data_IF_952808823076
#
_entry.id   IF_952808823076
#
_cell.length_a   1.000
_cell.length_b   1.000
_cell.length_c   1.000
_cell.angle_alpha   90.00
_cell.angle_beta   90.00
_cell.angle_gamma   90.00
#
_symmetry.space_group_name_H-M   'P 1'
#
loop_
_entity.id
_entity.type
_entity.pdbx_description
1 polymer ?
#
# COMPACT_ATOMS: atom_id res chain seq x y z
N UNK A 1 12.61 12.85 12.43
CA UNK A 1 12.63 11.84 11.11
C UNK A 1 11.72 12.45 10.05
N UNK A 2 10.74 11.71 9.87
CA UNK A 2 9.76 12.57 8.86
C UNK A 2 9.84 13.56 8.22
N UNK A 3 10.10 14.78 8.71
CA UNK A 3 10.37 16.03 7.75
C UNK A 3 11.87 15.99 7.11
N UNK A 4 12.77 15.58 7.82
CA UNK A 4 14.18 15.36 7.35
C UNK A 4 14.15 14.20 6.16
N UNK A 5 13.90 13.22 5.98
CA UNK A 5 13.30 12.17 5.00
C UNK A 5 12.64 13.11 3.66
N UNK A 6 11.56 13.59 3.94
CA UNK A 6 10.56 14.55 3.09
C UNK A 6 11.70 14.96 2.58
N UNK A 7 12.53 16.14 2.80
CA UNK A 7 13.27 16.96 2.28
C UNK A 7 14.87 16.44 1.46
N UNK A 8 15.12 15.19 2.56
CA UNK A 8 16.19 14.49 1.56
C UNK A 8 15.63 13.70 0.49
N UNK A 9 14.45 12.98 0.28
CA UNK A 9 13.83 12.61 -0.75
C UNK A 9 13.31 13.37 -2.11
N UNK A 10 12.80 14.67 -1.76
CA UNK A 10 12.69 15.74 -2.31
C UNK A 10 14.28 15.89 -3.13
N UNK A 11 15.25 16.12 -2.52
CA UNK A 11 16.70 17.13 -3.06
C UNK A 11 17.08 15.64 -3.71
N UNK A 12 16.78 14.14 -3.40
CA UNK A 12 17.62 13.36 -4.31
C UNK A 12 16.68 13.30 -5.51
N UNK A 13 15.43 13.26 -5.74
CA UNK A 13 14.77 13.44 -6.94
C UNK A 13 14.86 14.92 -7.78
N UNK A 14 15.25 15.93 -7.26
CA UNK A 14 15.98 17.22 -8.03
C UNK A 14 17.32 16.90 -8.43
N UNK A 15 18.19 16.49 -7.83
CA UNK A 15 19.66 16.02 -8.05
C UNK A 15 19.45 15.38 -9.01
N UNK A 16 18.71 13.54 -9.01
CA UNK A 16 18.58 12.92 -10.01
C UNK A 16 17.89 13.66 -11.28
N UNK A 17 16.78 14.87 -11.35
CA UNK A 17 16.65 15.31 -12.53
C UNK A 17 17.60 16.19 -13.12
N UNK A 18 18.63 16.73 -12.09
CA UNK A 18 19.25 17.48 -12.90
C UNK A 18 20.48 17.09 -13.28
N UNK A 19 20.71 15.83 -13.03
CA UNK A 19 21.58 14.97 -13.37
C UNK A 19 21.12 14.23 -15.06
N UNK A 20 19.78 14.15 -15.25
CA UNK A 20 19.15 13.29 -16.42
C UNK A 20 19.60 14.63 -17.30
N UNK A 21 19.06 16.28 -16.83
CA UNK A 21 19.13 17.35 -17.95
C UNK A 21 20.46 17.12 -18.41
N UNK A 22 21.10 17.23 -17.37
CA UNK A 22 22.43 17.73 -18.07
C UNK A 22 23.28 16.69 -18.38
N UNK A 23 23.51 15.76 -18.65
CA UNK A 23 23.80 14.13 -19.48
C UNK A 23 23.40 13.75 -20.36
N UNK A 24 21.50 14.10 -20.44
CA UNK A 24 21.24 13.07 -21.31
C UNK A 24 20.15 14.90 -22.50
N UNK A 25 20.05 15.37 -21.18
CA UNK A 25 19.27 16.81 -22.23
C UNK A 25 17.76 17.21 -21.30
N UNK A 26 17.09 17.71 -21.80
CA UNK A 26 15.68 18.61 -21.11
C UNK A 26 14.89 17.56 -21.40
N UNK A 27 13.18 18.05 -21.32
CA UNK A 27 12.54 17.01 -21.02
C UNK A 27 12.01 16.91 -22.66
N UNK A 28 12.07 17.81 -23.55
CA UNK A 28 11.79 17.63 -24.95
C UNK A 28 12.46 16.70 -25.87
N UNK A 29 13.97 17.18 -25.46
CA UNK A 29 14.77 16.49 -26.12
C UNK A 29 14.76 14.94 -25.79
N UNK A 30 15.13 14.43 -24.56
CA UNK A 30 14.94 13.38 -24.05
C UNK A 30 13.37 12.41 -24.49
N UNK A 31 12.33 13.17 -24.47
CA UNK A 31 11.39 12.58 -25.52
C UNK A 31 11.37 12.10 -26.78
N UNK A 32 12.16 13.44 -27.82
CA UNK A 32 12.60 13.17 -29.08
C UNK A 32 13.39 11.72 -29.32
N UNK A 33 14.53 11.71 -28.62
CA UNK A 33 15.56 11.21 -28.70
C UNK A 33 15.22 9.27 -28.50
N UNK A 34 13.69 9.48 -27.32
CA UNK A 34 13.60 7.96 -27.14
C UNK A 34 12.27 7.60 -28.47
N UNK A 35 11.84 8.65 -28.67
CA UNK A 35 10.75 8.46 -29.93
C UNK A 35 11.77 7.96 -31.05
N UNK A 36 12.28 8.63 -31.00
CA UNK A 36 13.40 8.19 -32.41
C UNK A 36 13.82 6.39 -32.69
N UNK A 37 13.96 6.04 -31.36
CA UNK A 37 14.30 4.45 -31.18
C UNK A 37 12.88 4.01 -31.34
N UNK A 38 11.81 4.39 -30.75
CA UNK A 38 10.70 3.33 -30.78
C UNK A 38 9.60 4.26 -30.15
N UNK A 39 8.16 4.67 -31.00
CA UNK A 39 7.13 5.51 -30.63
C UNK A 39 6.72 4.34 -29.50
N UNK A 40 6.62 3.38 -29.68
CA UNK A 40 5.98 2.50 -29.00
C UNK A 40 6.23 2.37 -27.23
N UNK A 41 7.38 3.20 -26.47
CA UNK A 41 7.27 3.50 -25.16
C UNK A 41 6.63 4.59 -24.97
N UNK A 42 5.63 5.26 -25.92
CA UNK A 42 4.64 6.57 -25.42
C UNK A 42 3.41 5.62 -25.73
N UNK A 43 3.45 4.64 -25.98
CA UNK A 43 1.63 3.36 -26.49
C UNK A 43 1.87 2.81 -25.23
N UNK A 44 0.92 2.28 -24.82
CA UNK A 44 0.16 1.06 -23.82
C UNK A 44 -0.24 -0.35 -24.81
N UNK A 45 0.53 -0.52 -26.05
CA UNK A 45 0.22 -1.72 -26.74
C UNK A 45 1.07 -3.00 -26.58
N UNK A 46 2.10 -3.15 -25.18
CA UNK A 46 2.31 -4.63 -25.08
C UNK A 46 1.65 -5.48 -24.63
N UNK A 47 1.61 -6.70 -25.50
CA UNK A 47 0.32 -7.86 -24.51
C UNK A 47 0.94 -8.19 -23.40
N UNK A 48 0.07 -8.18 -22.57
CA UNK A 48 -0.09 -7.89 -20.95
C UNK A 48 0.26 -6.99 -20.20
N UNK A 49 0.65 -5.96 -21.13
CA UNK A 49 0.31 -4.68 -20.19
C UNK A 49 -0.23 -3.41 -21.13
N UNK A 50 -1.15 -4.42 -21.44
CA UNK A 50 -1.78 -3.02 -22.71
C UNK A 50 -2.66 -2.43 -22.37
N UNK A 51 -3.46 -1.32 -22.99
CA UNK A 51 -4.06 -0.62 -22.40
C UNK A 51 -5.57 -1.59 -21.32
N UNK A 52 -6.01 -2.70 -21.47
CA UNK A 52 -7.00 -2.93 -20.73
C UNK A 52 -6.54 -3.28 -19.46
N UNK A 53 -5.04 -3.66 -19.30
CA UNK A 53 -4.51 -4.00 -18.21
C UNK A 53 -4.06 -2.51 -17.54
N UNK A 54 -3.98 -1.39 -18.23
CA UNK A 54 -3.47 -0.23 -17.68
C UNK A 54 -4.89 0.48 -16.95
N UNK A 55 -5.66 0.69 -17.48
CA UNK A 55 -7.29 0.96 -16.90
C UNK A 55 -7.89 0.24 -15.73
N UNK A 56 -7.75 -1.19 -16.21
CA UNK A 56 -8.23 -2.30 -14.65
C UNK A 56 -7.15 -2.18 -13.83
N UNK A 57 -5.73 -1.71 -13.85
CA UNK A 57 -4.82 -1.49 -12.85
C UNK A 57 -5.00 -0.08 -12.33
N UNK A 58 -5.72 0.71 -13.12
CA UNK A 58 -5.89 2.13 -12.48
C UNK A 58 -7.25 1.86 -12.03
N UNK A 59 -8.20 1.13 -12.02
CA UNK A 59 -9.23 0.99 -11.25
C UNK A 59 -9.05 0.53 -9.99
N UNK A 60 -8.09 -0.57 -9.59
CA UNK A 60 -8.07 -1.83 -8.84
C UNK A 60 -7.19 -0.78 -7.53
N UNK A 61 -5.95 -0.08 -8.63
CA UNK A 61 -5.37 0.77 -7.56
C UNK A 61 -6.38 1.61 -6.83
N UNK A 62 -7.52 2.60 -7.95
CA UNK A 62 -8.44 3.70 -7.28
C UNK A 62 -9.52 3.33 -6.59
N UNK A 63 -9.52 1.52 -6.28
CA UNK A 63 -10.68 0.96 -5.36
C UNK A 63 -9.95 1.08 -4.18
N UNK A 64 -8.83 0.37 -3.71
CA UNK A 64 -7.88 0.67 -3.15
C UNK A 64 -7.38 1.47 -2.01
N UNK A 65 -7.10 2.07 -2.68
CA UNK A 65 -7.37 3.86 -2.22
C UNK A 65 -8.21 4.60 -1.52
N UNK A 66 -9.45 4.32 -2.17
CA UNK A 66 -10.53 4.94 -1.55
C UNK A 66 -11.41 4.37 -0.95
N UNK A 67 -11.40 3.03 -1.08
CA UNK A 67 -11.89 2.57 0.49
C UNK A 67 -10.54 2.14 1.42
N UNK A 68 -9.53 2.49 1.16
CA UNK A 68 -8.31 2.75 2.46
C UNK A 68 -8.05 1.09 2.54
N UNK A 69 -7.80 0.13 1.54
CA UNK A 69 -7.91 -1.39 1.74
C UNK A 69 -6.43 -1.27 2.95
N UNK A 70 -5.58 -0.67 2.86
CA UNK A 70 -4.40 -0.67 3.47
C UNK A 70 -4.82 -0.80 4.80
N UNK A 71 -4.34 -1.74 5.59
CA UNK A 71 -4.62 -1.59 7.70
C UNK A 71 -3.54 -0.74 8.18
N UNK A 72 -2.46 -0.47 7.32
CA UNK A 72 -1.56 0.42 8.19
C UNK A 72 -1.42 1.63 7.87
N UNK A 73 -2.78 2.05 7.38
CA UNK A 73 -3.24 3.56 6.72
C UNK A 73 -4.63 3.95 7.76
N UNK A 74 -4.59 3.10 8.65
CA UNK A 74 -5.95 3.34 9.41
C UNK A 74 -5.33 3.87 10.81
N UNK A 75 -5.11 3.94 11.60
CA UNK A 75 -4.45 4.26 12.68
C UNK A 75 -4.15 5.79 12.38
N UNK A 76 -3.26 6.18 11.41
CA UNK A 76 -3.35 8.06 11.45
C UNK A 76 -4.21 8.48 11.03
N UNK A 77 -5.42 7.78 10.53
CA UNK A 77 -6.65 8.19 10.13
C UNK A 77 -7.75 8.31 11.06
N UNK A 78 -7.46 7.33 11.50
CA UNK A 78 -7.91 7.30 13.28
C UNK A 78 -7.93 8.83 14.37
N UNK A 79 -6.65 8.74 14.58
CA UNK A 79 -5.87 9.85 15.22
C UNK A 79 -5.79 11.15 14.71
N UNK A 80 -6.48 11.62 13.30
CA UNK A 80 -6.45 12.77 12.96
C UNK A 80 -7.54 14.50 13.88
N UNK A 81 -7.04 14.79 14.04
CA UNK A 81 -8.00 16.11 14.59
C UNK A 81 -9.33 16.14 14.08
N UNK A 82 -9.56 16.30 12.93
CA UNK A 82 -10.36 16.66 12.29
C UNK A 82 -10.48 15.73 10.87
N UNK A 83 -11.41 15.67 10.25
CA UNK A 83 -11.99 15.53 8.88
C UNK A 83 -11.48 16.76 7.77
N UNK A 84 -11.55 17.86 8.48
CA UNK A 84 -10.98 18.98 7.75
C UNK A 84 -9.16 18.66 7.21
N UNK A 85 -8.60 17.70 8.32
CA UNK A 85 -7.19 18.15 8.13
C UNK A 85 -7.06 16.34 7.33
N UNK A 86 -8.10 15.66 7.46
CA UNK A 86 -7.94 14.39 6.09
C UNK A 86 -8.07 15.03 4.93
N UNK A 87 -9.19 16.24 4.77
CA UNK A 87 -9.37 16.84 3.34
C UNK A 87 -8.16 17.46 2.73
N UNK A 88 -7.21 18.07 3.66
CA UNK A 88 -6.72 18.88 3.35
C UNK A 88 -5.37 18.09 2.75
N UNK A 89 -5.06 17.11 3.81
CA UNK A 89 -3.93 16.00 3.75
C UNK A 89 -4.19 15.36 2.22
N UNK A 90 -5.26 14.74 1.85
CA UNK A 90 -5.90 13.89 0.36
C UNK A 90 -5.78 15.61 -0.75
N UNK A 91 -5.95 16.23 -0.26
CA UNK A 91 -5.45 17.10 -1.67
C UNK A 91 -3.98 17.48 -2.09
N UNK A 92 -3.30 17.18 -1.11
CA UNK A 92 -1.48 17.49 -1.30
C UNK A 92 -0.81 16.36 -1.34
N UNK A 93 -2.10 14.98 -1.36
CA UNK A 93 -1.41 13.78 -1.65
C UNK A 93 -1.55 13.77 -3.47
N UNK A 94 -2.50 14.56 -4.02
CA UNK A 94 -2.95 14.43 -5.64
C UNK A 94 -1.44 15.30 -6.20
N UNK A 95 -0.94 16.16 -5.61
CA UNK A 95 -0.27 16.95 -6.09
C UNK A 95 1.19 16.54 -5.72
N UNK A 96 1.66 15.45 -4.68
CA UNK A 96 2.78 14.48 -4.99
C UNK A 96 2.62 13.92 -5.73
N UNK A 97 1.31 13.35 -6.37
CA UNK A 97 1.82 12.09 -7.28
C UNK A 97 2.51 12.90 -9.06
N UNK A 98 2.27 14.55 -9.06
CA UNK A 98 2.97 15.02 -10.01
C UNK A 98 4.70 14.90 -10.12
N UNK A 99 5.33 14.23 -8.85
CA UNK A 99 6.60 14.27 -8.15
C UNK A 99 6.75 13.09 -9.16
N UNK A 100 6.21 11.92 -9.17
CA UNK A 100 6.16 10.64 -10.03
C UNK A 100 6.67 11.03 -11.51
N UNK A 101 5.96 12.19 -12.08
CA UNK A 101 7.27 12.30 -13.10
C UNK A 101 8.36 12.36 -13.52
N UNK A 102 9.08 12.62 -12.10
CA UNK A 102 10.35 12.80 -12.30
C UNK A 102 11.42 11.00 -12.71
N UNK A 103 10.68 10.63 -12.02
CA UNK A 103 11.27 8.92 -11.86
C UNK A 103 10.42 8.33 -13.49
N UNK A 104 9.40 8.80 -13.68
CA UNK A 104 9.23 8.43 -14.97
C UNK A 104 10.15 8.74 -16.56
N UNK A 105 10.27 9.97 -16.45
CA UNK A 105 11.45 10.60 -16.88
C UNK A 105 12.69 9.95 -16.84
N UNK A 106 13.26 9.96 -15.85
CA UNK A 106 14.90 9.80 -15.24
C UNK A 106 14.25 7.34 -16.12
N UNK A 107 13.20 6.99 -16.37
CA UNK A 107 13.22 5.48 -16.81
C UNK A 107 13.21 5.97 -18.48
N UNK A 108 12.33 7.05 -19.06
CA UNK A 108 12.94 6.87 -20.31
C UNK A 108 14.30 7.25 -20.76
N UNK A 109 15.09 8.38 -19.67
CA UNK A 109 16.58 8.27 -20.00
C UNK A 109 16.87 7.10 -20.21
N UNK A 110 17.10 6.53 -19.10
CA UNK A 110 17.74 4.53 -19.16
C UNK A 110 17.18 3.92 -19.65
N UNK A 111 16.56 4.46 -20.93
CA UNK A 111 16.41 3.79 -22.23
C UNK A 111 17.62 4.01 -23.10
N UNK A 112 17.87 5.49 -23.16
CA UNK A 112 19.14 5.80 -23.99
C UNK A 112 20.69 5.58 -23.28
N UNK A 113 20.88 5.52 -22.16
CA UNK A 113 22.07 5.40 -21.34
C UNK A 113 22.28 4.01 -20.76
N UNK A 114 21.08 3.26 -20.17
CA UNK A 114 21.85 2.06 -20.06
C UNK A 114 21.42 0.83 -21.11
N UNK A 115 21.81 0.00 -20.32
CA UNK A 115 22.00 -1.45 -21.30
C UNK A 115 20.99 -2.10 -21.29
N UNK A 116 20.20 -2.50 -22.39
CA UNK A 116 19.06 -3.21 -22.80
C UNK A 116 18.40 -4.04 -21.73
N UNK A 117 19.11 -5.04 -21.36
CA UNK A 117 18.91 -5.77 -20.31
C UNK A 117 19.02 -5.53 -18.56
N UNK A 118 18.70 -4.02 -18.52
CA UNK A 118 18.94 -3.57 -16.91
C UNK A 118 17.71 -3.86 -16.46
N UNK A 119 17.87 -4.46 -15.02
CA UNK A 119 16.53 -4.56 -14.19
C UNK A 119 15.90 -3.53 -13.81
N UNK A 120 14.75 -3.06 -14.39
CA UNK A 120 13.92 -1.67 -13.61
C UNK A 120 14.32 -1.48 -12.47
N UNK A 121 14.00 -2.26 -11.39
CA UNK A 121 14.19 -1.92 -9.95
C UNK A 121 15.87 -1.19 -10.00
N UNK A 122 16.93 -0.80 -11.05
CA UNK A 122 17.56 -0.34 -10.79
C UNK A 122 18.04 0.47 -11.58
N UNK A 123 16.92 1.20 -12.58
CA UNK A 123 17.64 2.12 -13.68
C UNK A 123 17.64 3.42 -12.69
N UNK A 124 17.05 4.03 -12.05
CA UNK A 124 17.15 5.10 -11.47
C UNK A 124 18.43 5.31 -10.80
N UNK A 125 19.21 4.38 -10.26
CA UNK A 125 20.43 4.39 -9.71
C UNK A 125 21.57 4.26 -10.83
N UNK A 126 21.13 3.48 -11.55
CA UNK A 126 22.24 3.29 -13.13
C UNK A 126 22.04 4.75 -13.53
N UNK A 127 21.32 5.25 -14.20
CA UNK A 127 21.17 6.80 -14.53
C UNK A 127 22.09 7.84 -13.91
N UNK A 128 21.47 7.97 -12.56
CA UNK A 128 22.02 8.41 -11.49
C UNK A 128 23.49 8.34 -11.33
N UNK A 129 24.08 6.90 -11.50
CA UNK A 129 25.72 6.64 -11.78
C UNK A 129 26.39 7.19 -13.24
N UNK A 130 25.34 7.01 -14.15
CA UNK A 130 26.12 7.46 -15.74
C UNK A 130 26.39 9.55 -15.42
N UNK A 131 25.23 9.65 -14.74
CA UNK A 131 25.07 11.47 -15.00
C UNK A 131 25.73 12.24 -13.98
N UNK A 132 26.11 11.74 -13.16
CA UNK A 132 26.31 12.18 -11.70
C UNK A 132 27.49 12.22 -11.05
N UNK A 133 28.59 13.39 -10.52
CA UNK A 133 29.41 12.87 -9.84
C UNK A 133 29.38 12.39 -8.52
N UNK A 134 30.19 11.13 -8.04
CA UNK A 134 30.34 10.25 -7.11
C UNK A 134 29.61 10.91 -5.51
N UNK A 135 29.62 12.06 -5.17
CA UNK A 135 29.06 12.78 -3.82
C UNK A 135 27.58 12.79 -4.08
N UNK A 136 27.05 12.84 -5.26
CA UNK A 136 25.50 13.45 -5.39
C UNK A 136 25.30 11.74 -4.73
N UNK A 137 25.18 10.60 -6.13
CA UNK A 137 25.09 9.16 -5.99
C UNK A 137 24.89 9.09 -4.64
N UNK A 138 26.02 9.31 -3.68
CA UNK A 138 25.86 9.19 -2.25
C UNK A 138 24.48 9.60 -1.60
N UNK A 139 24.30 10.73 -1.79
CA UNK A 139 23.23 11.70 -1.31
C UNK A 139 21.83 11.01 -2.03
N UNK A 140 21.62 10.51 -3.37
CA UNK A 140 21.16 10.05 -3.62
C UNK A 140 20.28 8.31 -2.89
N UNK A 141 21.47 7.69 -2.90
CA UNK A 141 21.44 6.42 -2.14
C UNK A 141 20.82 6.49 -0.45
N UNK A 142 21.05 7.46 -0.01
CA UNK A 142 21.41 7.89 1.88
C UNK A 142 19.35 8.13 1.84
N UNK A 143 19.21 9.17 1.09
CA UNK A 143 17.87 9.89 0.59
C UNK A 143 16.74 8.32 0.21
N UNK A 144 17.00 7.92 -0.53
CA UNK A 144 16.50 6.72 -0.67
C UNK A 144 16.04 5.70 0.28
N UNK A 145 17.25 5.09 0.98
CA UNK A 145 17.24 4.12 1.94
C UNK A 145 16.76 4.75 2.91
N UNK A 146 16.59 6.21 3.34
CA UNK A 146 15.60 6.68 4.61
C UNK A 146 14.18 7.15 4.16
N UNK A 147 13.70 6.82 2.96
CA UNK A 147 12.60 7.34 2.26
C UNK A 147 11.95 5.84 2.16
N UNK A 148 13.12 4.64 2.28
CA UNK A 148 11.85 3.35 1.96
C UNK A 148 12.01 2.78 3.49
N UNK A 149 12.61 3.17 4.53
CA UNK A 149 12.44 2.98 5.51
C UNK A 149 11.40 3.52 6.77
N UNK A 150 10.63 4.68 6.18
CA UNK A 150 9.58 5.06 6.79
C UNK A 150 8.67 4.34 6.99
N UNK A 151 7.64 3.97 5.41
CA UNK A 151 6.87 3.65 5.40
C UNK A 151 6.67 2.00 5.83
N UNK A 152 7.90 0.75 5.51
CA UNK A 152 8.69 -0.28 5.91
C UNK A 152 8.68 -0.14 7.49
N UNK A 153 9.08 0.78 8.57
CA UNK A 153 8.63 0.19 9.84
C UNK A 153 6.89 0.70 10.24
N UNK A 154 6.27 2.03 9.67
CA UNK A 154 4.68 2.00 9.40
C UNK A 154 4.19 0.07 9.30
N UNK A 155 4.49 -0.43 7.80
CA UNK A 155 4.02 -1.42 7.14
C UNK A 155 4.41 -2.77 8.53
N UNK A 156 5.64 -2.80 8.95
CA UNK A 156 5.64 -3.69 9.92
C UNK A 156 5.52 -3.78 11.21
N UNK A 157 4.74 -2.33 11.74
CA UNK A 157 4.13 -1.91 13.05
C UNK A 157 3.10 -2.68 12.87
N UNK A 158 2.47 -2.37 11.56
CA UNK A 158 0.85 -2.55 11.40
C UNK A 158 0.70 -3.92 10.93
N UNK A 159 1.67 -4.68 10.78
CA UNK A 159 1.88 -6.55 10.48
C UNK A 159 1.33 -6.77 12.18
N UNK A 160 2.64 -6.51 13.00
CA UNK A 160 2.70 -6.43 14.49
C UNK A 160 1.18 -6.58 15.33
N UNK A 161 0.91 -5.16 15.18
CA UNK A 161 -0.07 -4.83 15.45
C UNK A 161 -1.64 -5.79 15.71
N UNK A 162 -1.94 -5.84 13.96
CA UNK A 162 -2.96 -6.87 13.46
C UNK A 162 -2.61 -8.11 14.19
N UNK A 163 -1.68 -8.78 14.13
CA UNK A 163 -1.73 -10.41 14.65
C UNK A 163 -1.88 -10.04 16.01
N UNK A 164 -1.42 -9.59 16.90
CA UNK A 164 -1.06 -8.90 18.64
C UNK A 164 -2.60 -8.71 19.33
N UNK A 165 -3.52 -8.14 18.02
CA UNK A 165 -4.63 -7.50 18.54
C UNK A 165 -6.21 -8.62 18.10
N UNK A 166 -5.66 -9.44 16.64
CA UNK A 166 -6.90 -9.77 16.18
C UNK A 166 -6.66 -10.93 15.99
N UNK A 167 -5.66 -11.93 15.70
CA UNK A 167 -5.16 -13.42 15.43
C UNK A 167 -4.73 -14.16 16.89
N UNK A 168 -4.04 -13.68 17.60
CA UNK A 168 -3.64 -14.19 19.26
C UNK A 168 -4.26 -13.21 19.62
N UNK A 169 -4.83 -14.06 20.71
CA UNK A 169 -5.45 -12.90 22.10
C UNK A 169 -4.58 -13.95 23.20
N UNK A 170 -3.86 -12.84 23.59
CA UNK A 170 -2.78 -13.28 24.77
C UNK A 170 -2.83 -12.61 25.54
N UNK A 171 -3.30 -12.88 26.25
CA UNK A 171 -3.85 -12.13 27.84
C UNK A 171 -2.17 -11.32 28.65
N UNK A 172 -1.02 -12.38 28.57
CA UNK A 172 0.21 -12.06 28.97
C UNK A 172 1.03 -11.14 28.40
N UNK A 173 1.02 -9.74 28.86
CA UNK A 173 1.77 -8.83 27.93
C UNK A 173 3.19 -9.09 27.67
N UNK A 174 4.06 -10.14 28.03
CA UNK A 174 5.35 -10.40 27.74
C UNK A 174 5.37 -11.42 26.57
N UNK A 175 4.41 -12.21 26.78
CA UNK A 175 4.47 -12.78 25.38
C UNK A 175 3.79 -12.62 24.29
N UNK A 176 2.84 -11.43 24.48
CA UNK A 176 2.33 -10.47 23.20
C UNK A 176 3.84 -9.79 22.86
N UNK A 177 4.32 -8.90 23.31
CA UNK A 177 5.96 -8.25 22.92
C UNK A 177 6.96 -9.77 22.11
N UNK A 178 6.76 -10.42 22.95
CA UNK A 178 8.15 -11.56 21.68
C UNK A 178 7.13 -11.94 20.93
N UNK A 179 5.86 -12.01 20.60
CA UNK A 179 5.20 -12.47 19.15
C UNK A 179 5.52 -11.40 18.67
N UNK A 180 5.03 -10.13 18.61
CA UNK A 180 5.39 -8.86 18.04
C UNK A 180 5.98 -9.37 17.20
N UNK A 181 8.02 -9.29 18.12
CA UNK A 181 9.03 -8.80 17.49
C UNK A 181 8.90 -10.29 16.32
N UNK A 182 8.46 -11.12 17.24
CA UNK A 182 8.84 -12.58 15.90
C UNK A 182 8.66 -12.30 14.38
N UNK A 183 6.69 -11.67 14.63
CA UNK A 183 6.23 -11.25 13.50
C UNK A 183 7.25 -10.59 13.08
N UNK A 184 7.73 -9.19 13.43
CA UNK A 184 8.34 -7.67 12.29
C UNK A 184 9.74 -8.87 12.27
N UNK A 185 10.41 -9.79 12.77
CA UNK A 185 11.54 -10.09 12.09
C UNK A 185 11.11 -10.93 10.80
N UNK A 186 9.79 -12.06 11.49
CA UNK A 186 9.89 -12.62 10.14
C UNK A 186 9.72 -11.70 8.29
N UNK A 187 8.38 -10.69 8.79
CA UNK A 187 8.21 -9.85 7.84
C UNK A 187 9.45 -9.31 7.25
N UNK A 188 10.41 -8.45 8.25
CA UNK A 188 11.33 -8.20 7.23
C UNK A 188 12.40 -9.02 6.90
N UNK A 189 12.18 -10.25 7.27
CA UNK A 189 13.42 -11.79 7.24
C UNK A 189 12.83 -11.69 5.65
N UNK A 190 11.50 -12.13 5.05
CA UNK A 190 10.37 -12.14 3.61
C UNK A 190 10.99 -10.94 2.79
N UNK A 191 10.93 -10.00 3.28
CA UNK A 191 11.35 -8.68 2.81
C UNK A 191 12.56 -8.49 1.86
N UNK A 192 13.05 -9.05 2.76
CA UNK A 192 14.97 -9.54 2.64
C UNK A 192 15.13 -10.25 1.46
N UNK A 193 14.39 -11.51 1.55
CA UNK A 193 14.64 -12.60 0.70
C UNK A 193 14.13 -12.39 -0.41
N UNK A 194 13.04 -11.63 -0.66
CA UNK A 194 12.50 -11.20 -1.92
C UNK A 194 13.37 -10.06 -2.55
N UNK A 195 13.77 -8.57 -1.77
CA UNK A 195 14.84 -8.21 -2.16
C UNK A 195 15.82 -9.10 -3.05
N UNK A 196 16.59 -9.74 -1.83
CA UNK A 196 17.74 -10.32 -2.63
C UNK A 196 17.21 -11.61 -3.88
N UNK A 197 16.42 -11.98 -3.85
CA UNK A 197 15.66 -12.79 -4.97
C UNK A 197 15.80 -11.73 -6.12
N UNK A 198 15.61 -10.16 -6.57
CA UNK A 198 15.72 -9.20 -7.26
C UNK A 198 13.98 -9.39 -7.80
N UNK A 199 13.11 -9.62 -7.08
CA UNK A 199 11.90 -9.73 -7.63
C UNK A 199 11.29 -7.92 -8.06
N UNK A 200 10.38 -7.91 -9.26
CA UNK A 200 9.99 -6.90 -9.68
C UNK A 200 8.85 -6.21 -8.56
N UNK A 201 9.83 -4.98 -8.01
CA UNK A 201 8.86 -4.35 -6.97
C UNK A 201 7.19 -3.76 -7.40
N UNK A 202 7.45 -2.99 -8.37
CA UNK A 202 6.05 -2.86 -9.43
C UNK A 202 5.07 -3.71 -9.32
N UNK A 203 5.52 -5.19 -10.06
CA UNK A 203 4.54 -6.37 -9.89
C UNK A 203 4.41 -6.77 -8.41
N UNK A 204 4.95 -6.90 -7.26
CA UNK A 204 4.85 -7.32 -6.02
C UNK A 204 4.05 -5.96 -5.66
N UNK A 205 4.07 -4.58 -5.69
CA UNK A 205 3.07 -3.76 -5.13
C UNK A 205 1.52 -3.90 -6.16
N UNK A 206 1.43 -4.25 -7.04
CA UNK A 206 0.04 -4.19 -7.96
C UNK A 206 -0.54 -5.86 -7.69
N UNK A 207 0.40 -7.31 -7.17
CA UNK A 207 -0.41 -7.98 -6.54
C UNK A 207 -0.84 -7.40 -5.02
N UNK A 208 0.03 -6.86 -4.21
CA UNK A 208 -0.27 -5.99 -3.35
C UNK A 208 -1.83 -5.58 -3.41
N UNK A 209 -2.07 -4.60 -4.12
CA UNK A 209 -3.21 -4.09 -4.44
C UNK A 209 -4.40 -4.49 -4.74
N UNK A 210 -3.96 -5.81 -6.00
CA UNK A 210 -4.90 -6.81 -6.07
C UNK A 210 -5.59 -7.88 -4.63
N UNK A 211 -4.98 -8.04 -3.92
CA UNK A 211 -5.35 -8.78 -2.60
C UNK A 211 -5.78 -7.98 -1.89
N UNK A 212 -5.16 -7.02 -1.28
CA UNK A 212 -5.84 -5.87 -0.60
C UNK A 212 -7.25 -5.16 -1.27
N UNK A 213 -7.74 -5.25 -2.17
CA UNK A 213 -8.81 -4.42 -3.12
C UNK A 213 -9.88 -5.43 -2.97
N UNK A 214 -9.57 -6.36 -2.14
CA UNK A 214 -10.72 -7.64 -1.40
C UNK A 214 -11.48 -7.38 -0.72
N UNK A 215 -10.94 -6.37 0.30
CA UNK A 215 -11.14 -6.18 1.65
C UNK A 215 -12.34 -4.60 0.84
N UNK A 216 -12.18 -4.23 -0.19
CA UNK A 216 -13.16 -3.07 -0.46
C UNK A 216 -14.30 -3.37 -0.68
N UNK A 217 -14.96 -3.93 -0.55
CA UNK A 217 -16.72 -4.34 -0.13
C UNK A 217 -17.02 -4.56 1.49
N UNK A 218 -15.79 -4.71 2.01
CA UNK A 218 -16.26 -4.73 3.29
C UNK A 218 -15.90 -3.43 4.13
N UNK A 219 -15.01 -2.80 3.42
CA UNK A 219 -14.74 -1.49 3.98
C UNK A 219 -16.14 -0.29 3.63
N UNK A 220 -16.18 -1.01 2.08
CA UNK A 220 -17.84 0.16 2.15
C UNK A 220 -19.25 -0.45 2.38
N UNK A 221 -19.23 -1.59 2.97
CA UNK A 221 -20.36 -1.94 3.46
C UNK A 221 -20.37 -1.46 5.30
N UNK A 222 -18.95 -1.15 5.78
CA UNK A 222 -18.97 -0.74 7.03
C UNK A 222 -19.03 0.39 7.65
N UNK A 223 -18.39 1.73 6.32
CA UNK A 223 -19.05 3.09 6.07
C UNK A 223 -20.32 3.25 5.47
N UNK A 224 -21.30 2.47 5.57
CA UNK A 224 -22.49 2.65 5.28
C UNK A 224 -23.36 3.39 6.54
N UNK A 225 -25.00 4.12 6.47
CA UNK A 225 -25.18 4.83 7.93
C UNK A 225 -25.91 3.60 8.41
N UNK A 226 -26.26 2.27 8.10
CA UNK A 226 -26.45 1.20 8.68
C UNK A 226 -25.74 0.05 7.90
N UNK A 227 -25.04 -0.84 9.01
CA UNK A 227 -24.25 -2.16 8.34
C UNK A 227 -25.75 -3.34 8.36
N UNK A 228 -26.04 -3.60 6.96
CA UNK A 228 -26.75 -4.33 6.69
C UNK A 228 -26.42 -6.04 6.43
N UNK A 229 -26.00 -5.87 6.45
CA UNK A 229 -24.64 -7.41 5.79
C UNK A 229 -23.81 -8.24 7.18
N UNK A 230 -23.60 -9.36 7.17
CA UNK A 230 -23.45 -10.14 8.56
C UNK A 230 -21.93 -10.45 8.23
N UNK A 231 -20.74 -10.62 9.17
CA UNK A 231 -19.71 -10.28 9.09
C UNK A 231 -18.81 -11.60 8.35
N UNK A 232 -19.78 -12.84 8.63
CA UNK A 232 -19.83 -14.08 8.02
C UNK A 232 -19.24 -14.29 6.79
N UNK A 233 -20.74 -13.68 5.82
CA UNK A 233 -20.95 -13.69 4.46
C UNK A 233 -19.27 -12.91 4.13
N UNK A 234 -19.02 -11.86 4.35
CA UNK A 234 -17.74 -10.57 3.93
C UNK A 234 -16.82 -11.52 4.54
N UNK A 235 -16.48 -12.01 5.51
CA UNK A 235 -14.94 -13.46 5.33
C UNK A 235 -14.99 -14.00 4.42
N UNK A 236 -15.93 -14.98 3.99
CA UNK A 236 -16.18 -16.02 2.78
C UNK A 236 -15.68 -15.12 1.49
N UNK A 237 -16.33 -14.15 1.21
CA UNK A 237 -15.94 -13.02 -0.02
C UNK A 237 -14.29 -12.45 0.15
N UNK A 238 -14.03 -12.09 1.26
CA UNK A 238 -13.32 -11.75 0.72
C UNK A 238 -11.63 -13.16 0.79
N UNK A 239 -11.81 -14.41 1.47
CA UNK A 239 -11.24 -15.43 1.75
C UNK A 239 -11.76 -15.99 -0.25
N UNK A 240 -12.40 -15.75 -0.80
CA UNK A 240 -12.43 -16.38 -2.19
C UNK A 240 -11.98 -15.40 -3.08
N UNK A 241 -11.65 -14.20 -2.98
CA UNK A 241 -11.23 -13.18 -3.96
C UNK A 241 -9.75 -13.32 -3.45
N UNK A 242 -9.66 -13.41 -2.54
CA UNK A 242 -7.86 -13.30 -1.88
C UNK A 242 -6.83 -14.46 -2.92
N UNK A 243 -7.83 -15.79 -2.30
CA UNK A 243 -7.71 -17.13 -2.80
C UNK A 243 -7.71 -16.86 -4.61
N UNK A 244 -8.25 -15.83 -5.42
CA UNK A 244 -8.79 -16.08 -6.49
C UNK A 244 -7.41 -15.35 -7.14
N UNK A 245 -7.06 -14.31 -7.06
CA UNK A 245 -5.92 -13.14 -7.37
C UNK A 245 -5.02 -14.25 -6.86
N UNK A 246 -4.41 -15.44 -5.81
CA UNK A 246 -3.27 -15.84 -5.58
C UNK A 246 -3.39 -17.04 -6.78
N UNK A 247 -4.34 -17.87 -6.95
CA UNK A 247 -4.66 -18.64 -8.13
C UNK A 247 -4.25 -18.46 -9.74
N UNK A 248 -4.88 -16.57 -9.69
CA UNK A 248 -4.76 -16.63 -11.11
C UNK A 248 -2.95 -16.00 -11.24
N UNK A 249 -2.72 -15.09 -10.47
CA UNK A 249 -1.07 -15.23 -10.19
C UNK A 249 0.31 -16.03 -10.07
N UNK A 250 -0.19 -16.97 -9.40
CA UNK A 250 0.81 -17.99 -9.50
C UNK A 250 0.21 -18.98 -10.48
N UNK A 251 -0.74 -19.61 -10.74
CA UNK A 251 -1.14 -20.70 -11.71
C UNK A 251 -0.97 -19.69 -12.80
N UNK A 252 -0.28 -18.90 -12.84
CA UNK A 252 -0.03 -18.55 -14.46
C UNK A 252 -1.22 -18.00 -15.79
N UNK A 253 -2.49 -17.74 -15.02
CA UNK A 253 -3.90 -18.17 -16.10
C UNK A 253 -3.49 -16.84 -17.08
N UNK A 254 -3.77 -16.87 -17.79
CA UNK A 254 -3.87 -16.10 -18.75
C UNK A 254 -5.12 -15.02 -18.69
N UNK A 255 -5.18 -13.97 -17.93
CA UNK A 255 -6.57 -12.88 -17.70
C UNK A 255 -7.01 -11.72 -19.23
N UNK A 256 -5.97 -11.88 -19.64
CA UNK A 256 -6.24 -11.40 -21.24
C UNK A 256 -6.40 -9.91 -21.02
N UNK A 257 -5.47 -9.61 -20.42
CA UNK A 257 -5.02 -8.50 -20.14
C UNK A 257 -5.71 -7.93 -18.80
N UNK A 258 -6.54 -8.22 -18.16
CA UNK A 258 -7.42 -7.92 -17.05
C UNK A 258 -6.47 -7.81 -15.75
N UNK A 259 -6.72 -7.21 -14.78
CA UNK A 259 -5.60 -7.09 -13.88
C UNK A 259 -6.07 -8.10 -12.50
N UNK A 260 -5.69 -9.32 -12.30
CA UNK A 260 -5.82 -10.14 -11.42
C UNK A 260 -6.96 -9.99 -9.99
N UNK A 261 -6.73 -8.50 -9.16
CA UNK A 261 -7.12 -8.09 -8.31
C UNK A 261 -8.93 -7.30 -9.01
N UNK A 262 -8.53 -6.92 -9.77
CA UNK A 262 -10.23 -6.47 -10.48
C UNK A 262 -11.13 -7.22 -11.29
N UNK A 263 -10.55 -8.69 -11.53
CA UNK A 263 -11.28 -10.34 -12.11
C UNK A 263 -11.64 -10.83 -10.73
N UNK A 264 -10.94 -10.70 -9.91
CA UNK A 264 -10.86 -11.39 -8.85
C UNK A 264 -12.12 -10.76 -7.58
N UNK A 265 -12.42 -9.40 -7.89
CA UNK A 265 -13.92 -9.43 -7.05
C UNK A 265 -14.77 -9.60 -7.62
N UNK A 266 -14.84 -10.68 -8.94
CA UNK A 266 -16.07 -10.86 -9.18
C UNK A 266 -16.66 -12.29 -8.30
N UNK A 267 -15.84 -13.04 -7.83
CA UNK A 267 -15.70 -14.57 -7.36
C UNK A 267 -15.89 -13.73 -5.81
N UNK A 268 -15.35 -12.77 -5.28
CA UNK A 268 -15.55 -12.17 -3.89
C UNK A 268 -17.15 -11.73 -3.76
N UNK A 269 -17.83 -11.09 -4.53
CA UNK A 269 -18.98 -10.43 -4.43
C UNK A 269 -19.98 -11.54 -4.46
N UNK A 270 -19.70 -12.77 -5.61
CA UNK A 270 -20.34 -13.73 -5.88
C UNK A 270 -20.71 -14.55 -4.51
N UNK A 271 -19.53 -14.82 -4.21
CA UNK A 271 -19.29 -15.95 -2.81
C UNK A 271 -20.22 -15.13 -1.56
N UNK A 272 -19.75 -13.45 -1.47
CA UNK A 272 -20.96 -13.10 -0.24
C UNK A 272 -21.59 -12.66 -0.74
N UNK A 273 -22.38 -12.31 -1.69
CA UNK A 273 -23.85 -12.56 -2.09
C UNK A 273 -24.55 -14.00 -1.97
N UNK A 274 -24.28 -14.81 -2.67
CA UNK A 274 -24.80 -16.41 -2.12
C UNK A 274 -24.51 -16.16 -0.46
N UNK A 275 -23.76 -16.31 0.38
CA UNK A 275 -23.77 -16.59 1.45
C UNK A 275 -24.57 -15.99 2.21
N UNK A 276 -24.65 -14.78 2.02
CA UNK A 276 -25.54 -13.53 2.85
C UNK A 276 -26.75 -14.03 2.64
N UNK A 277 -27.35 -14.41 1.26
CA UNK A 277 -28.45 -15.17 0.51
C UNK A 277 -28.93 -15.78 1.89
N UNK A 278 -28.01 -17.20 1.81
CA UNK A 278 -28.02 -18.32 2.43
C UNK A 278 -28.12 -17.52 3.88
N UNK A 279 -27.42 -17.17 4.48
CA UNK A 279 -27.91 -16.72 5.71
C UNK A 279 -28.95 -15.71 6.25
N UNK A 280 -29.52 -15.03 5.10
CA UNK A 280 -30.87 -14.32 5.23
C UNK A 280 -31.74 -15.82 5.27
N UNK A 281 -32.24 -16.31 4.20
CA UNK A 281 -33.19 -17.63 4.79
C UNK A 281 -32.51 -18.39 5.57
N UNK A 282 -31.89 -18.63 6.67
CA UNK A 282 -31.67 -19.76 7.32
C UNK A 282 -32.02 -18.99 8.70
N UNK A 283 -31.47 -17.63 8.79
CA UNK A 283 -31.60 -17.37 10.11
C UNK A 283 -32.33 -15.90 10.24
N UNK A 284 -33.68 -16.15 9.77
CA UNK A 284 -34.53 -14.84 9.47
C UNK A 284 -34.71 -14.10 10.32
N UNK A 285 -34.49 -12.95 10.84
CA UNK A 285 -35.08 -12.12 11.84
C UNK A 285 -34.11 -11.84 12.81
N UNK A 286 -32.56 -12.55 12.42
CA UNK A 286 -31.45 -12.00 13.00
C UNK A 286 -30.78 -10.70 12.73
N UNK A 287 -30.41 -10.03 13.95
CA UNK A 287 -29.90 -8.85 13.14
C UNK A 287 -28.53 -8.91 12.61
N UNK A 288 -28.15 -8.51 11.78
CA UNK A 288 -26.94 -8.57 10.77
C UNK A 288 -25.50 -8.38 11.50
N UNK A 289 -25.60 -7.15 12.65
CA UNK A 289 -24.45 -6.82 14.08
C UNK A 289 -25.38 -7.83 14.98
N UNK A 290 -24.83 -8.73 15.41
CA UNK A 290 -25.02 -9.31 17.10
C UNK A 290 -24.74 -7.78 17.56
N UNK A 291 -25.89 -7.65 18.77
CA UNK A 291 -25.77 -7.23 19.97
C UNK A 291 -24.41 -7.23 20.35
N UNK A 292 -23.65 -5.66 20.20
CA UNK A 292 -22.51 -5.53 21.23
C UNK A 292 -22.94 -6.73 22.64
N UNK A 293 -22.01 -7.73 23.26
CA UNK A 293 -22.94 -7.97 24.41
C UNK A 293 -22.03 -7.15 25.47
N UNK A 294 -23.35 -6.64 25.80
CA UNK A 294 -22.47 -5.76 27.26
C UNK A 294 -21.21 -6.33 27.91
N UNK A 295 -19.92 -5.43 27.88
CA UNK A 295 -18.82 -5.84 28.58
C UNK A 295 -19.42 -5.63 29.86
N UNK A 296 -19.80 -7.12 30.58
CA UNK A 296 -20.49 -7.02 31.95
C UNK A 296 -19.67 -5.53 32.80
N UNK A 297 -21.36 -4.71 33.15
CA UNK A 297 -21.15 -3.90 33.81
C UNK A 297 -20.78 -4.57 35.04
N UNK A 298 -19.32 -4.55 35.34
CA UNK A 298 -18.44 -4.50 36.69
C UNK A 298 -19.06 -2.85 37.15
N UNK A 299 -19.99 -2.69 37.79
CA UNK A 299 -20.45 -1.56 38.49
C UNK A 299 -19.53 -0.63 39.26
N UNK A 300 -18.66 -0.44 39.06
CA UNK A 300 -17.19 0.72 40.03
C UNK A 300 -17.38 1.81 39.38
N UNK A 301 -18.52 3.06 39.99
CA UNK A 301 -18.02 3.90 39.34
C UNK A 301 -16.42 4.04 39.66
N UNK A 302 -16.18 5.27 38.08
CA UNK A 302 -15.03 5.90 37.99
C UNK A 302 -14.57 6.64 38.96
N UNK A 303 -14.26 6.56 39.99
CA UNK A 303 -14.51 7.73 41.33
C UNK A 303 -12.85 8.46 40.71
N UNK A 304 -13.04 9.58 39.85
CA UNK A 304 -12.06 10.45 39.29
C UNK A 304 -11.14 10.82 40.84
N UNK A 305 -9.99 9.82 40.88
CA UNK A 305 -9.01 10.22 41.60
C UNK A 305 -8.63 11.52 41.87
N UNK A 306 -8.68 12.43 42.67
CA UNK A 306 -8.42 13.98 42.57
C UNK A 306 -6.80 13.89 42.54
N UNK A 307 -6.09 14.43 42.04
CA UNK A 307 -4.90 14.99 42.06
C UNK A 307 -5.09 15.66 42.56
N UNK A 308 -4.02 14.98 44.24
CA UNK A 308 -3.58 15.91 44.73
C UNK A 308 -2.27 16.92 44.82
N UNK A 309 -2.71 17.92 44.38
CA UNK A 309 -1.14 19.20 44.64
C UNK A 309 -1.18 19.27 45.64
N UNK A 310 0.01 18.41 46.08
CA UNK A 310 0.82 18.53 47.61
C UNK A 310 1.58 19.83 47.23
N UNK A 311 1.53 20.94 47.22
CA UNK A 311 2.60 21.77 47.14
C UNK A 311 2.89 22.51 48.97
N UNK A 312 4.30 22.38 49.00
CA UNK A 312 4.33 23.07 50.00
C UNK A 312 4.89 22.18 51.47
N UNK A 313 5.89 22.35 52.12
CA UNK A 313 6.67 23.02 53.39
C UNK A 313 7.09 21.93 54.28
N UNK A 314 7.79 21.84 54.63
CA UNK A 314 9.13 21.72 55.53
C UNK A 314 10.49 21.29 54.75
#
# INVERSE_FOLDING_TARGET
VAILKDFLMVGALVIVLAGVIAGVGGVPEVVAKVNAISSGYFTVSRPGLDATFWVSSVIVTGIGAGFNTFPHLWPPILAAKSGAVLRRNNSWIAVYQLCLFIPILVGLAGILVLKPKTSGNNVLLGVAQQTLPEPLIAVIAIGGAAAAMVPAGAIAMGISLLVSHNLISVRSPKLRFRINHLMVAVAVGLALAFGLAKSDIAALLLLTYGGLTQFAPAVAFANAKKVRVHGIPIVLGIAAGTISVAVITFGGIKTGGIDSGLLSLVPNLLVFTLAEVVRRVLFKGQPPVPPEADEANDGAPVTARPVAVEGAGA
#
